data_IF_785580147165
#
_entry.id   IF_785580147165
#
_cell.length_a   1.000
_cell.length_b   1.000
_cell.length_c   1.000
_cell.angle_alpha   90.00
_cell.angle_beta   90.00
_cell.angle_gamma   90.00
#
_symmetry.space_group_name_H-M   'P 1'
#
loop_
_entity.id
_entity.type
_entity.pdbx_description
1 polymer ?
#
# COMPACT_ATOMS: atom_id res chain seq x y z
N UNK A 1 28.37 -8.51 -22.22
CA UNK A 1 27.10 -8.49 -21.41
C UNK A 1 26.29 -7.80 -21.25
N UNK A 2 25.28 -7.70 -21.76
CA UNK A 2 23.60 -7.23 -21.40
C UNK A 2 23.92 -6.64 -19.90
N UNK A 3 23.65 -5.52 -19.51
CA UNK A 3 23.10 -5.11 -18.45
C UNK A 3 21.86 -5.64 -18.01
N UNK A 4 21.84 -6.51 -16.79
CA UNK A 4 20.78 -6.90 -16.25
C UNK A 4 19.60 -5.19 -15.95
N UNK A 5 18.71 -5.45 -16.68
CA UNK A 5 17.86 -4.00 -16.19
C UNK A 5 17.07 -4.45 -15.27
N UNK A 6 16.88 -3.53 -14.03
CA UNK A 6 16.41 -3.38 -12.20
C UNK A 6 15.10 -4.16 -13.00
N UNK A 7 14.23 -5.41 -11.80
CA UNK A 7 13.09 -6.19 -12.28
C UNK A 7 12.11 -4.87 -12.14
N UNK A 8 10.79 -5.59 -13.13
CA UNK A 8 9.72 -4.14 -13.60
C UNK A 8 9.00 -4.34 -11.65
N UNK A 9 9.11 -5.32 -11.26
CA UNK A 9 8.27 -4.69 -9.85
C UNK A 9 9.05 -3.98 -9.21
N UNK A 10 10.18 -3.68 -8.99
CA UNK A 10 11.29 -3.22 -8.06
C UNK A 10 11.70 -1.92 -9.03
N UNK A 11 11.39 -1.29 -9.98
CA UNK A 11 11.45 -0.26 -10.62
C UNK A 11 9.86 0.63 -10.59
N UNK A 12 8.81 -0.32 -9.94
CA UNK A 12 7.64 0.30 -10.18
C UNK A 12 7.55 0.86 -8.41
N UNK A 13 8.21 0.21 -7.15
CA UNK A 13 8.14 0.01 -6.26
C UNK A 13 9.38 1.54 -6.08
N UNK A 14 10.10 2.05 -6.49
CA UNK A 14 11.27 2.53 -6.49
C UNK A 14 10.48 3.99 -7.15
N UNK A 15 9.67 3.76 -8.04
CA UNK A 15 8.64 5.12 -8.30
C UNK A 15 7.76 5.88 -7.33
N UNK A 16 6.95 4.64 -6.85
CA UNK A 16 6.28 4.89 -5.72
C UNK A 16 7.01 5.93 -4.51
N UNK A 17 7.85 4.84 -4.42
CA UNK A 17 9.12 5.19 -3.03
C UNK A 17 9.36 7.02 -3.28
N UNK A 18 9.99 7.62 -4.53
CA UNK A 18 10.25 9.14 -5.19
C UNK A 18 9.33 9.98 -5.32
N UNK A 19 7.63 9.37 -4.69
CA UNK A 19 7.13 10.39 -4.18
C UNK A 19 6.79 10.78 -2.78
N UNK A 20 7.58 10.15 -2.02
CA UNK A 20 8.48 10.86 -0.51
C UNK A 20 9.40 11.60 -0.97
N UNK A 21 9.85 12.38 0.07
CA UNK A 21 11.15 13.33 0.19
C UNK A 21 12.01 12.85 -0.52
N UNK A 22 12.92 13.62 -0.90
CA UNK A 22 14.30 13.68 -1.40
C UNK A 22 14.54 12.63 -2.43
N UNK A 23 13.98 11.93 -3.04
CA UNK A 23 14.99 11.16 -3.51
C UNK A 23 16.35 11.12 -3.69
N UNK A 24 16.75 11.87 -3.96
CA UNK A 24 18.16 12.18 -4.61
C UNK A 24 18.97 11.62 -3.76
N UNK A 25 18.34 11.74 -2.20
CA UNK A 25 19.22 11.38 -1.03
C UNK A 25 19.44 9.69 -0.70
N UNK A 26 18.05 8.97 -1.49
CA UNK A 26 18.16 8.05 -0.97
C UNK A 26 18.70 7.23 -2.24
N UNK A 27 18.19 7.58 -3.47
CA UNK A 27 18.17 6.58 -4.48
C UNK A 27 19.87 6.69 -4.73
N UNK A 28 20.85 7.02 -4.56
CA UNK A 28 22.13 6.75 -4.06
C UNK A 28 22.24 5.45 -3.64
N UNK A 29 22.17 5.36 -2.65
CA UNK A 29 22.17 4.07 -1.55
C UNK A 29 21.30 3.24 -2.06
N UNK A 30 20.36 2.90 -3.07
CA UNK A 30 19.59 1.81 -3.42
C UNK A 30 20.36 1.49 -5.14
N UNK A 31 20.75 2.50 -5.82
CA UNK A 31 21.29 2.21 -6.96
C UNK A 31 23.11 1.43 -6.31
N UNK A 32 23.53 1.91 -5.37
CA UNK A 32 24.76 1.23 -5.14
C UNK A 32 24.71 -0.13 -4.67
N UNK A 33 23.90 -0.57 -3.93
CA UNK A 33 23.53 -1.90 -3.71
C UNK A 33 22.91 -2.88 -4.72
N UNK A 34 21.83 -2.11 -6.25
CA UNK A 34 21.85 -2.77 -7.38
C UNK A 34 23.30 -2.94 -8.44
N UNK A 35 23.88 -1.68 -8.21
CA UNK A 35 25.05 -2.20 -9.08
C UNK A 35 26.11 -3.23 -8.59
N UNK A 36 26.34 -3.49 -7.39
CA UNK A 36 27.36 -4.31 -6.40
C UNK A 36 26.03 -5.92 -7.24
N UNK A 37 24.83 -5.81 -7.21
CA UNK A 37 24.29 -7.19 -7.67
C UNK A 37 23.97 -7.16 -9.41
N UNK A 38 24.82 -6.40 -10.01
CA UNK A 38 24.56 -6.15 -11.36
C UNK A 38 23.33 -5.87 -11.78
N UNK A 39 22.10 -5.73 -11.51
CA UNK A 39 20.79 -5.55 -11.22
C UNK A 39 20.13 -6.54 -11.35
N UNK A 40 20.88 -7.86 -10.58
CA UNK A 40 20.21 -9.21 -10.68
C UNK A 40 19.72 -9.10 -8.69
N UNK A 41 18.61 -8.83 -8.72
CA UNK A 41 17.72 -9.04 -7.54
C UNK A 41 16.54 -10.11 -7.19
N UNK A 42 16.73 -10.87 -6.56
CA UNK A 42 16.23 -12.39 -6.14
C UNK A 42 14.97 -11.83 -5.41
N UNK A 43 13.77 -12.67 -5.68
CA UNK A 43 12.66 -12.43 -5.82
C UNK A 43 11.74 -12.57 -4.21
N UNK A 44 13.25 -12.82 -3.09
CA UNK A 44 13.28 -13.27 -1.82
C UNK A 44 13.16 -11.07 -1.59
N UNK A 45 13.72 -10.46 -2.67
CA UNK A 45 13.63 -8.85 -1.90
C UNK A 45 12.08 -8.71 -2.27
N UNK A 46 11.07 -8.86 -3.26
CA UNK A 46 10.29 -8.73 -3.36
C UNK A 46 8.90 -9.25 -2.12
N UNK A 47 9.23 -10.54 -1.67
CA UNK A 47 8.50 -10.93 -0.74
C UNK A 47 8.84 -10.29 0.95
N UNK A 48 10.34 -9.81 1.35
CA UNK A 48 10.32 -9.02 1.85
C UNK A 48 10.13 -7.82 1.79
N UNK A 49 9.79 -6.97 0.63
CA UNK A 49 9.43 -5.64 1.00
C UNK A 49 7.57 -5.64 0.78
N UNK A 50 6.63 -6.91 0.53
CA UNK A 50 5.74 -7.17 0.77
C UNK A 50 5.22 -7.11 2.61
N UNK A 51 6.40 -7.83 3.20
CA UNK A 51 6.31 -8.64 4.43
C UNK A 51 6.43 -6.99 5.29
N UNK A 52 6.62 -6.27 4.93
CA UNK A 52 6.94 -4.73 5.59
C UNK A 52 5.68 -3.66 4.79
N UNK A 53 5.11 -3.98 3.96
CA UNK A 53 3.70 -2.76 4.06
C UNK A 53 2.52 -3.75 4.44
N UNK A 54 2.58 -5.49 4.61
CA UNK A 54 1.29 -5.71 5.28
C UNK A 54 1.23 -6.27 6.58
N UNK A 55 2.24 -6.90 7.21
CA UNK A 55 2.82 -6.89 8.44
C UNK A 55 2.17 -5.70 9.27
N UNK A 56 2.29 -4.74 9.11
CA UNK A 56 2.23 -4.03 10.05
C UNK A 56 0.08 -3.45 10.10
N UNK A 57 -0.49 -4.26 9.48
CA UNK A 57 -1.87 -4.42 9.58
C UNK A 57 -2.24 -5.02 10.93
N UNK A 58 -3.64 -4.18 11.18
CA UNK A 58 -3.69 -4.78 12.75
C UNK A 58 -4.81 -5.61 12.80
N UNK A 59 -5.04 -6.73 14.05
CA UNK A 59 -5.38 -7.96 14.15
C UNK A 59 -4.84 -9.37 13.49
N UNK A 60 -5.91 -10.38 13.27
CA UNK A 60 -5.09 -11.21 12.55
C UNK A 60 -4.42 -11.76 11.70
N UNK A 61 -5.74 -10.90 10.67
CA UNK A 61 -5.05 -10.95 9.19
C UNK A 61 -4.02 -10.40 9.22
N UNK A 62 -3.09 -8.89 9.62
CA UNK A 62 -1.67 -8.71 9.01
C UNK A 62 -0.72 -10.37 9.68
N UNK A 63 -1.17 -10.53 11.06
CA UNK A 63 -0.62 -11.94 11.65
C UNK A 63 -0.02 -12.70 10.89
N UNK A 64 -1.13 -13.58 10.46
CA UNK A 64 -1.33 -14.58 9.23
C UNK A 64 -0.82 -14.22 7.89
N UNK A 65 -0.54 -13.30 7.35
CA UNK A 65 0.19 -12.99 6.12
C UNK A 65 1.28 -12.60 6.66
N UNK A 66 1.77 -11.85 7.77
CA UNK A 66 3.44 -11.87 8.14
C UNK A 66 3.98 -13.56 8.10
N UNK A 67 3.54 -14.14 9.16
CA UNK A 67 3.82 -15.32 9.21
C UNK A 67 3.29 -16.67 7.99
N UNK A 68 3.27 -16.28 7.09
CA UNK A 68 3.33 -16.90 5.74
C UNK A 68 4.62 -16.12 5.20
N UNK A 69 4.51 -14.71 4.99
CA UNK A 69 5.56 -14.60 4.30
C UNK A 69 7.33 -15.06 5.40
N UNK A 70 7.36 -14.95 6.24
CA UNK A 70 8.28 -15.58 7.41
C UNK A 70 8.62 -17.01 6.99
N UNK A 71 7.43 -17.68 6.48
CA UNK A 71 7.80 -19.22 6.03
C UNK A 71 8.09 -19.23 4.55
N UNK A 72 7.82 -18.36 3.99
CA UNK A 72 8.24 -18.28 2.51
C UNK A 72 9.50 -17.78 2.36
N UNK A 73 9.57 -17.22 3.40
CA UNK A 73 11.50 -17.10 2.76
C UNK A 73 12.29 -17.92 3.66
N UNK A 74 11.63 -18.58 4.53
CA UNK A 74 12.49 -19.78 4.91
C UNK A 74 12.06 -21.11 3.94
N UNK A 75 11.96 -20.92 3.27
CA UNK A 75 11.87 -22.45 2.11
C UNK A 75 10.13 -22.71 2.31
N UNK A 76 9.52 -23.11 3.10
CA UNK A 76 8.21 -23.18 3.03
C UNK A 76 7.00 -22.79 2.56
N UNK A 77 6.47 -23.28 1.30
CA UNK A 77 5.93 -22.98 0.36
C UNK A 77 4.14 -23.37 0.48
N UNK A 78 3.42 -21.69 0.81
CA UNK A 78 1.63 -22.17 0.70
C UNK A 78 1.31 -22.14 -0.38
N UNK A 79 0.44 -23.44 -0.90
CA UNK A 79 -0.53 -22.66 -2.05
C UNK A 79 -1.19 -21.38 -2.33
N UNK A 80 -1.71 -21.46 -3.44
CA UNK A 80 -2.47 -19.64 -3.90
C UNK A 80 -3.20 -19.58 -3.36
N UNK A 81 -4.73 -20.64 -2.48
CA UNK A 81 -5.94 -20.02 -1.93
C UNK A 81 -5.99 -20.09 -1.09
N UNK A 82 -4.41 -20.02 0.38
CA UNK A 82 -4.26 -20.19 1.73
C UNK A 82 -3.61 -18.95 1.82
N UNK A 83 -2.53 -18.58 0.62
CA UNK A 83 -2.13 -16.87 0.28
C UNK A 83 -3.34 -16.59 -0.12
N UNK A 84 -4.63 -16.27 -0.74
CA UNK A 84 -5.62 -15.37 -1.36
C UNK A 84 -6.04 -14.88 0.05
N UNK A 85 -6.86 -16.39 0.74
CA UNK A 85 -7.71 -16.12 2.09
C UNK A 85 -6.94 -15.33 3.40
N UNK A 86 -5.24 -15.42 3.08
CA UNK A 86 -4.30 -14.64 4.11
C UNK A 86 -4.67 -12.83 3.98
N UNK A 87 -4.51 -12.68 2.53
CA UNK A 87 -4.50 -11.75 1.96
C UNK A 87 -5.24 -10.63 2.35
N UNK A 88 -6.42 -11.30 1.51
CA UNK A 88 -7.42 -10.46 1.35
C UNK A 88 -8.28 -9.78 2.57
N UNK A 89 -8.63 -10.05 3.39
CA UNK A 89 -8.52 -9.38 5.08
C UNK A 89 -7.23 -8.45 5.31
N UNK A 90 -6.20 -8.73 5.21
CA UNK A 90 -5.15 -7.72 5.78
C UNK A 90 -5.11 -6.74 4.52
N UNK A 91 -5.50 -6.98 3.24
CA UNK A 91 -5.68 -5.69 2.36
C UNK A 91 -7.13 -5.23 2.71
N UNK A 92 -8.16 -5.23 2.68
CA UNK A 92 -9.16 -5.37 3.08
C UNK A 92 -8.64 -4.00 4.61
N UNK A 93 -8.24 -4.23 5.85
CA UNK A 93 -7.83 -3.24 6.42
C UNK A 93 -6.70 -2.45 5.99
N UNK A 94 -5.82 -2.54 5.34
CA UNK A 94 -4.67 -1.66 5.08
C UNK A 94 -5.64 -0.90 3.50
N UNK A 95 -6.69 -1.24 2.88
CA UNK A 95 -7.07 -0.51 2.11
C UNK A 95 -8.35 0.58 2.56
N UNK A 96 -8.74 0.13 3.91
CA UNK A 96 -9.52 0.99 4.57
C UNK A 96 -9.22 1.80 5.78
N UNK A 97 -7.78 1.58 5.86
CA UNK A 97 -6.82 2.42 6.16
C UNK A 97 -6.40 3.41 5.17
N UNK A 98 -6.68 2.95 4.49
CA UNK A 98 -5.38 4.27 3.29
C UNK A 98 -6.35 5.26 2.94
N UNK A 99 -8.12 5.04 3.07
CA UNK A 99 -8.94 5.60 2.20
C UNK A 99 -8.81 6.86 2.57
N UNK A 100 -9.11 8.10 1.80
CA UNK A 100 -8.61 9.56 2.15
C UNK A 100 -10.07 10.40 2.76
N UNK A 101 -10.76 9.58 4.21
CA UNK A 101 -12.02 9.57 5.00
C UNK A 101 -12.39 11.26 4.73
N UNK A 102 -11.51 12.16 5.11
CA UNK A 102 -11.54 13.49 5.55
C UNK A 102 -11.85 14.24 4.19
N UNK A 103 -11.29 14.03 3.18
CA UNK A 103 -11.11 14.50 1.97
C UNK A 103 -12.56 14.06 1.04
N UNK A 104 -12.70 13.23 1.14
CA UNK A 104 -13.77 12.57 0.80
C UNK A 104 -15.21 12.99 1.23
N UNK A 105 -15.17 13.18 2.83
CA UNK A 105 -16.26 13.62 3.73
C UNK A 105 -16.69 15.43 3.28
N UNK A 106 -15.26 15.89 2.94
CA UNK A 106 -15.23 17.19 2.74
C UNK A 106 -16.37 17.63 1.26
N UNK A 107 -15.85 17.02 0.32
CA UNK A 107 -16.04 16.68 -1.15
C UNK A 107 -17.70 16.56 -0.71
N UNK A 108 -17.93 15.70 0.01
CA UNK A 108 -19.70 15.30 0.17
C UNK A 108 -20.07 16.29 0.68
N UNK A 109 -20.16 16.89 1.77
CA UNK A 109 -20.66 18.16 2.20
C UNK A 109 -20.48 19.32 1.08
N UNK A 110 -19.38 19.94 0.68
CA UNK A 110 -19.39 20.72 -0.03
C UNK A 110 -20.95 20.54 -1.95
N UNK A 111 -20.83 19.36 -1.79
CA UNK A 111 -21.70 19.02 -3.06
C UNK A 111 -23.20 19.38 -2.31
N UNK A 112 -23.02 18.30 -1.27
CA UNK A 112 -24.46 18.01 -0.74
C UNK A 112 -25.24 19.79 -0.41
N UNK A 113 -24.33 20.43 0.56
CA UNK A 113 -24.74 21.76 1.24
C UNK A 113 -25.17 22.58 -0.29
N UNK A 114 -23.89 22.46 -1.34
CA UNK A 114 -24.77 23.54 -2.30
C UNK A 114 -25.98 22.91 -2.96
N UNK A 115 -25.98 21.79 -3.06
CA UNK A 115 -27.42 20.84 -3.36
C UNK A 115 -28.59 21.51 -2.56
N UNK A 116 -28.44 21.15 -1.73
CA UNK A 116 -29.91 21.81 -0.82
C UNK A 116 -29.97 23.27 -0.93
N UNK A 117 -28.59 24.26 -0.63
CA UNK A 117 -29.44 25.43 -0.82
C UNK A 117 -30.14 25.88 -2.19
N UNK A 118 -29.61 24.92 -3.71
CA UNK A 118 -29.75 24.83 -4.74
C UNK A 118 -31.56 24.82 -4.72
N UNK A 119 -32.12 24.34 -3.72
CA UNK A 119 -33.37 23.40 -3.96
C UNK A 119 -34.18 24.10 -2.68
N UNK A 120 -33.68 24.89 -2.29
CA UNK A 120 -34.58 25.92 -1.09
C UNK A 120 -34.44 25.80 0.31
N UNK A 121 -33.71 24.77 0.96
CA UNK A 121 -34.00 23.79 2.31
C UNK A 121 -33.51 25.34 3.21
N UNK A 122 -34.62 25.09 4.22
CA UNK A 122 -33.80 26.33 5.34
C UNK A 122 -32.57 26.36 5.61
N UNK A 123 -31.77 27.40 6.22
CA UNK A 123 -30.23 27.01 7.20
C UNK A 123 -29.58 25.82 7.65
N UNK A 124 -30.77 25.40 8.29
CA UNK A 124 -30.63 24.57 9.83
C UNK A 124 -30.56 23.38 9.15
N UNK A 125 -31.43 22.84 8.25
CA UNK A 125 -31.57 21.55 7.15
C UNK A 125 -30.60 21.52 6.49
N UNK A 126 -29.95 22.29 5.39
CA UNK A 126 -28.93 22.70 4.79
C UNK A 126 -27.38 21.79 5.47
N UNK A 127 -27.30 22.57 6.59
CA UNK A 127 -26.59 21.87 7.39
C UNK A 127 -26.31 20.82 7.28
N UNK A 128 -27.32 20.20 8.47
CA UNK A 128 -27.89 18.55 8.64
C UNK A 128 -27.94 17.49 7.82
N UNK A 129 -28.51 18.30 6.68
CA UNK A 129 -28.28 17.40 5.34
C UNK A 129 -27.32 16.95 4.95
N UNK A 130 -26.18 17.80 4.65
CA UNK A 130 -24.70 18.08 4.03
C UNK A 130 -23.77 17.13 5.16
N UNK A 131 -23.95 17.14 6.00
CA UNK A 131 -23.36 16.40 7.18
C UNK A 131 -23.55 15.21 7.09
N UNK A 132 -25.22 14.63 7.39
CA UNK A 132 -25.61 13.29 6.96
C UNK A 132 -25.06 12.82 6.07
N UNK A 133 -25.28 13.38 4.65
CA UNK A 133 -24.43 13.23 3.49
C UNK A 133 -23.40 13.10 2.94
N UNK A 134 -22.45 13.45 3.90
CA UNK A 134 -21.07 13.35 3.61
C UNK A 134 -20.58 12.16 4.64
N UNK A 135 -21.03 11.83 5.65
CA UNK A 135 -21.21 10.98 6.57
C UNK A 135 -21.28 9.56 6.09
N UNK A 136 -22.47 9.78 5.37
CA UNK A 136 -22.96 8.31 4.84
C UNK A 136 -22.20 8.18 3.15
N UNK A 137 -21.90 9.38 2.65
CA UNK A 137 -21.08 8.55 1.35
C UNK A 137 -19.87 8.22 1.46
N UNK A 138 -19.40 9.22 2.29
CA UNK A 138 -17.49 8.65 2.66
C UNK A 138 -17.56 7.42 3.20
N UNK A 139 -18.55 6.99 4.12
CA UNK A 139 -18.67 5.91 4.81
C UNK A 139 -18.74 4.38 3.91
N UNK A 140 -19.64 4.91 2.77
CA UNK A 140 -19.81 3.81 1.86
C UNK A 140 -18.97 3.65 0.94
N UNK A 141 -18.16 4.83 0.92
CA UNK A 141 -16.73 4.90 -0.09
C UNK A 141 -15.90 4.44 0.78
N UNK A 142 -15.46 4.21 2.11
CA UNK A 142 -14.47 3.42 2.58
C UNK A 142 -14.57 2.14 2.26
N UNK A 143 -15.81 1.27 2.57
CA UNK A 143 -16.00 0.01 2.44
C UNK A 143 -15.75 -0.32 0.93
N UNK A 144 -16.58 0.16 -0.07
CA UNK A 144 -16.15 -0.05 -1.06
C UNK A 144 -14.87 0.18 -2.36
N UNK A 145 -14.49 0.62 -0.97
CA UNK A 145 -12.70 1.19 -2.23
C UNK A 145 -11.96 -0.07 -0.99
N UNK A 146 -11.99 -0.49 -0.34
CA UNK A 146 -11.42 -1.92 0.51
C UNK A 146 -11.75 -2.77 0.02
N UNK A 147 -12.90 -3.31 -0.50
CA UNK A 147 -13.19 -4.62 -0.72
C UNK A 147 -13.04 -4.30 -2.42
N UNK A 148 -13.01 -3.35 -3.34
CA UNK A 148 -12.67 -3.35 -4.45
C UNK A 148 -11.13 -3.75 -4.67
N UNK A 149 -10.41 -3.13 -4.08
CA UNK A 149 -9.11 -3.28 -4.10
C UNK A 149 -8.20 -4.39 -3.31
N UNK A 150 -8.84 -5.14 -2.28
CA UNK A 150 -8.57 -6.22 -1.48
C UNK A 150 -8.97 -7.29 -2.03
N UNK A 151 -9.73 -7.41 -3.17
CA UNK A 151 -10.39 -8.58 -3.90
C UNK A 151 -9.28 -8.81 -5.30
N UNK A 152 -9.11 -7.19 -5.98
CA UNK A 152 -8.36 -7.57 -7.22
C UNK A 152 -6.82 -7.79 -6.62
N UNK A 153 -6.63 -7.15 -5.72
CA UNK A 153 -4.82 -7.42 -5.23
C UNK A 153 -4.69 -8.99 -4.61
N UNK A 154 -5.71 -9.15 -4.13
CA UNK A 154 -5.46 -10.73 -3.33
C UNK A 154 -4.91 -11.74 -4.43
N UNK A 155 -5.95 -11.59 -5.19
CA UNK A 155 -5.32 -12.90 -6.25
C UNK A 155 -3.85 -12.80 -6.67
N UNK A 156 -4.00 -11.51 -7.51
CA UNK A 156 -2.44 -11.51 -8.20
C UNK A 156 -1.27 -11.48 -7.49
N UNK A 157 -1.58 -11.10 -5.90
CA UNK A 157 -0.46 -11.27 -5.14
C UNK A 157 -0.23 -12.44 -4.69
N UNK A 158 -1.32 -13.09 -4.41
CA UNK A 158 -0.88 -14.68 -4.20
C UNK A 158 -0.59 -15.91 -4.76
N UNK A 159 -0.58 -15.49 -6.07
CA UNK A 159 -0.40 -16.17 -7.17
C UNK A 159 1.62 -15.92 -7.31
N UNK A 160 1.45 -14.57 -6.82
CA UNK A 160 3.10 -14.39 -7.22
C UNK A 160 3.79 -14.80 -5.93
N UNK A 161 3.53 -14.55 -5.02
CA UNK A 161 3.93 -14.84 -3.31
C UNK A 161 4.21 -16.86 -3.23
N UNK A 162 3.13 -17.14 -3.63
CA UNK A 162 2.86 -18.91 -3.82
C UNK A 162 4.14 -19.07 -4.81
N UNK A 163 4.25 -18.79 -6.04
CA UNK A 163 5.05 -18.99 -7.31
C UNK A 163 6.30 -18.75 -6.73
N UNK A 164 6.82 -17.71 -6.11
CA UNK A 164 8.18 -16.79 -5.78
C UNK A 164 8.39 -16.62 -7.12
N UNK A 165 7.42 -15.47 -7.89
CA UNK A 165 7.59 -15.08 -9.28
C UNK A 165 7.57 -13.31 -9.29
N UNK A 166 8.40 -12.82 -9.73
CA UNK A 166 8.55 -11.32 -9.18
C UNK A 166 7.78 -10.69 -10.54
N UNK A 167 8.05 -11.37 -11.39
CA UNK A 167 7.21 -10.80 -12.23
C UNK A 167 5.62 -10.77 -12.40
N UNK A 168 5.14 -11.79 -12.47
CA UNK A 168 3.66 -11.98 -11.78
C UNK A 168 3.79 -11.30 -10.21
N UNK A 169 4.92 -10.62 -9.55
CA UNK A 169 4.63 -9.70 -8.28
C UNK A 169 4.50 -8.13 -8.99
N UNK A 170 5.24 -7.77 -9.98
CA UNK A 170 5.01 -7.06 -10.95
C UNK A 170 3.47 -6.23 -11.62
N UNK A 171 3.05 -7.59 -11.58
CA UNK A 171 1.47 -7.33 -12.16
C UNK A 171 0.55 -7.21 -11.19
N UNK A 172 0.99 -7.91 -9.91
CA UNK A 172 0.38 -7.40 -8.65
C UNK A 172 0.43 -5.56 -8.16
N UNK A 173 1.01 -4.81 -9.18
CA UNK A 173 0.84 -3.14 -8.61
C UNK A 173 1.09 -2.98 -7.39
N UNK A 174 2.51 -3.44 -7.08
CA UNK A 174 3.51 -3.48 -5.73
C UNK A 174 4.00 -1.69 -5.53
N UNK A 175 3.68 -0.81 -6.61
CA UNK A 175 3.63 0.58 -6.23
C UNK A 175 2.23 1.04 -5.54
N UNK A 176 1.03 0.18 -6.43
CA UNK A 176 -0.15 0.79 -5.11
C UNK A 176 -0.26 0.33 -3.91
N UNK A 177 0.35 -0.83 -3.33
CA UNK A 177 0.53 -1.31 -2.25
C UNK A 177 1.65 -0.35 -1.51
N UNK A 178 2.62 0.08 -1.84
CA UNK A 178 3.61 0.67 -1.19
C UNK A 178 2.79 2.54 -1.13
N UNK A 179 1.84 3.09 -1.26
CA UNK A 179 1.07 4.17 -1.46
C UNK A 179 -0.12 3.58 -0.58
N UNK A 180 -0.41 2.73 -0.64
CA UNK A 180 -1.82 2.20 0.40
C UNK A 180 -1.38 1.93 2.15
N UNK A 181 0.53 1.48 1.91
CA UNK A 181 1.07 1.40 3.19
C UNK A 181 1.11 3.08 4.01
N UNK A 182 1.27 4.20 3.24
CA UNK A 182 2.28 5.00 3.26
C UNK A 182 0.75 5.70 3.66
N UNK A 183 -0.34 5.82 3.02
CA UNK A 183 -1.36 6.52 3.48
C UNK A 183 -1.77 5.82 4.55
N UNK A 184 -2.03 4.51 4.57
CA UNK A 184 -2.43 3.70 6.01
C UNK A 184 -1.90 4.37 7.19
N UNK A 185 -0.65 4.71 7.31
CA UNK A 185 0.17 5.29 8.30
C UNK A 185 -0.55 6.76 8.44
N UNK A 186 -0.33 7.38 7.61
CA UNK A 186 -0.56 8.64 7.52
C UNK A 186 -2.12 9.23 8.25
N UNK A 187 -3.26 8.46 7.85
CA UNK A 187 -4.52 8.48 8.29
C UNK A 187 -4.41 8.18 9.66
N UNK A 188 -4.05 7.15 9.97
CA UNK A 188 -3.96 6.91 11.74
C UNK A 188 -3.57 7.74 11.98
N UNK A 189 -2.75 8.72 11.69
CA UNK A 189 -1.50 9.59 12.91
C UNK A 189 -2.85 11.07 12.95
N UNK A 190 -3.99 11.13 12.17
CA UNK A 190 -4.39 11.87 11.72
C UNK A 190 -4.23 13.27 11.13
N UNK A 191 -5.23 13.86 10.58
CA UNK A 191 -4.70 15.01 9.41
C UNK A 191 -3.54 15.69 9.45
N UNK A 192 -3.12 16.62 10.52
CA UNK A 192 -2.83 17.36 11.00
C UNK A 192 -1.11 17.24 10.80
N UNK A 193 -0.73 15.67 10.75
CA UNK A 193 0.82 14.96 11.10
C UNK A 193 0.25 14.29 9.76
N UNK A 194 0.04 13.88 9.23
CA UNK A 194 -0.44 12.89 7.60
C UNK A 194 0.65 13.32 6.48
N UNK A 195 1.40 14.47 6.50
CA UNK A 195 2.21 14.83 5.78
C UNK A 195 3.39 14.34 5.88
N UNK A 196 3.71 14.80 7.48
CA UNK A 196 5.46 14.00 7.69
C UNK A 196 4.96 12.57 7.60
N UNK A 197 4.20 12.41 8.50
CA UNK A 197 3.91 10.81 8.85
C UNK A 197 3.98 9.78 7.47
N UNK A 198 3.60 10.03 6.46
CA UNK A 198 3.36 10.09 5.08
C UNK A 198 4.67 9.86 4.68
N UNK A 199 5.87 10.60 4.59
CA UNK A 199 7.06 11.02 4.57
C UNK A 199 8.42 10.03 5.15
N UNK A 200 7.68 10.31 6.67
CA UNK A 200 8.44 8.71 7.90
C UNK A 200 7.98 7.68 7.12
N UNK A 201 6.75 7.11 6.21
CA UNK A 201 6.49 5.91 5.97
C UNK A 201 7.54 5.17 5.03
N UNK A 202 7.17 6.47 3.68
CA UNK A 202 7.96 6.34 2.58
C UNK A 202 9.79 5.82 2.97
N UNK A 203 10.27 6.90 4.16
CA UNK A 203 11.58 6.54 4.70
C UNK A 203 11.65 5.31 5.09
N UNK A 204 10.87 4.76 5.41
CA UNK A 204 10.76 3.47 6.48
C UNK A 204 10.95 2.19 5.39
N UNK A 205 10.27 2.39 4.56
CA UNK A 205 10.15 1.37 3.55
C UNK A 205 11.80 1.03 2.25
N UNK A 206 12.15 2.71 2.38
CA UNK A 206 12.94 2.69 1.49
C UNK A 206 14.46 2.71 2.47
N UNK A 207 14.39 2.33 4.07
CA UNK A 207 15.72 1.60 4.78
C UNK A 207 15.29 0.44 4.46
N UNK A 208 14.13 -0.06 4.86
CA UNK A 208 13.65 -1.68 4.37
C UNK A 208 14.33 -2.28 3.12
N UNK A 209 14.17 -1.21 2.33
CA UNK A 209 14.12 -1.76 0.85
C UNK A 209 15.51 -1.86 0.82
N UNK A 210 16.28 -0.81 1.38
CA UNK A 210 17.96 -1.06 1.39
C UNK A 210 18.59 -2.54 2.08
N UNK A 211 18.06 -2.28 2.88
CA UNK A 211 18.16 -3.18 3.78
C UNK A 211 18.14 -4.94 2.98
N UNK A 212 17.41 -5.35 2.89
CA UNK A 212 17.00 -6.47 2.05
C UNK A 212 17.98 -6.65 0.77
N UNK A 213 18.16 -5.36 -0.07
CA UNK A 213 19.19 -5.69 -0.92
C UNK A 213 20.59 -6.20 -0.54
N UNK A 214 21.17 -5.04 0.56
CA UNK A 214 22.43 -6.04 1.03
C UNK A 214 22.43 -7.13 2.02
N UNK A 215 20.96 -7.55 2.15
CA UNK A 215 21.30 -8.76 2.71
C UNK A 215 21.84 -10.02 1.57
N UNK A 216 21.47 -9.70 0.52
CA UNK A 216 21.59 -10.66 -0.54
C UNK A 216 23.45 -10.88 -0.69
N UNK A 217 23.92 -11.75 -0.45
CA UNK A 217 25.12 -12.41 -0.83
C UNK A 217 25.30 -12.02 -2.11
N UNK A 218 26.80 -11.68 -2.50
CA UNK A 218 27.48 -11.86 -4.27
C UNK A 218 27.35 -12.99 -4.74
#
# INVERSE_FOLDING_TARGET
>A
MGRVSTPAWLAAVLAALAEGDDPARWRQRVDAELDRLAGRVPVRVAHDTAARMLAPTPGDAGRMVGDLLRRALAGDRAGVDRWRDALRPALRELYRAAYPYAEARAVGYANAHAYATANGYPPHEVVAFAERYADLSAGAGVEAFADANAIANADALAGALALMDGEAFARAYPAALVRAYALAVANRAGVAAAPDVRRAAYGRLVGALTESLRAVPD
#
